data_IF_847533444445
#
_entry.id   IF_847533444445
#
_cell.length_a   1.000
_cell.length_b   1.000
_cell.length_c   1.000
_cell.angle_alpha   90.00
_cell.angle_beta   90.00
_cell.angle_gamma   90.00
#
_symmetry.space_group_name_H-M   'P 1'
#
loop_
_entity.id
_entity.type
_entity.pdbx_description
1 polymer ?
#
# COMPACT_ATOMS: atom_id res chain seq x y z
N UNK A 1 19.63 -12.18 15.39
CA UNK A 1 20.05 -13.44 14.56
C UNK A 1 20.96 -12.12 13.92
N UNK A 2 22.26 -12.50 14.20
CA UNK A 2 22.54 -10.91 12.99
C UNK A 2 23.53 -11.68 11.73
N UNK A 3 23.34 -10.90 10.84
CA UNK A 3 23.60 -11.50 9.38
C UNK A 3 24.93 -10.81 8.89
N UNK A 4 25.95 -10.72 9.28
CA UNK A 4 27.25 -10.17 9.16
C UNK A 4 27.27 -10.12 7.65
N UNK A 5 27.56 -9.20 6.88
CA UNK A 5 27.70 -9.25 5.52
C UNK A 5 27.06 -8.25 4.65
N UNK A 6 27.85 -7.34 4.02
CA UNK A 6 26.81 -6.80 3.00
C UNK A 6 25.98 -7.25 2.48
N UNK A 7 24.84 -6.83 2.59
CA UNK A 7 23.35 -7.37 1.28
C UNK A 7 23.95 -7.50 0.06
N UNK A 8 24.06 -8.33 -0.98
CA UNK A 8 24.24 -8.63 -2.56
C UNK A 8 22.94 -7.73 -2.64
N UNK A 9 23.54 -6.31 -3.78
CA UNK A 9 22.54 -4.99 -4.53
C UNK A 9 21.15 -5.77 -5.40
N UNK A 10 21.41 -7.14 -5.69
CA UNK A 10 20.18 -7.86 -6.23
C UNK A 10 18.98 -8.20 -5.39
N UNK A 11 19.84 -8.66 -3.89
CA UNK A 11 18.26 -8.77 -2.74
C UNK A 11 17.40 -7.71 -2.69
N UNK A 12 18.82 -7.05 -2.66
CA UNK A 12 17.62 -5.33 -1.80
C UNK A 12 17.26 -4.81 -3.44
N UNK A 13 17.29 -4.64 -4.60
CA UNK A 13 16.56 -4.41 -5.55
C UNK A 13 15.38 -5.01 -6.01
N UNK A 14 15.39 -6.39 -5.77
CA UNK A 14 14.15 -7.53 -5.08
C UNK A 14 13.46 -6.85 -4.26
N UNK A 15 14.14 -6.85 -3.36
CA UNK A 15 13.26 -6.25 -1.77
C UNK A 15 12.64 -5.18 -1.86
N UNK A 16 13.30 -3.83 -2.73
CA UNK A 16 12.39 -2.78 -3.00
C UNK A 16 11.09 -2.83 -4.01
N UNK A 17 11.35 -3.73 -5.32
CA UNK A 17 10.67 -3.84 -6.08
C UNK A 17 9.50 -4.51 -5.39
N UNK A 18 9.62 -5.81 -4.28
CA UNK A 18 8.74 -6.19 -3.67
C UNK A 18 7.78 -5.40 -2.60
N UNK A 19 8.38 -4.29 -1.93
CA UNK A 19 7.81 -3.19 -1.22
C UNK A 19 7.35 -2.31 -2.32
N UNK A 20 7.58 -1.40 -3.45
CA UNK A 20 6.89 -0.87 -4.48
C UNK A 20 5.57 -1.43 -4.62
N UNK A 21 5.43 -2.78 -5.11
CA UNK A 21 4.63 -3.46 -5.14
C UNK A 21 3.37 -3.57 -4.55
N UNK A 22 3.79 -3.71 -3.16
CA UNK A 22 3.00 -3.87 -1.64
C UNK A 22 2.32 -2.56 -1.72
N UNK A 23 3.02 -1.63 -1.21
CA UNK A 23 2.77 -0.27 -1.58
C UNK A 23 1.69 0.35 -2.67
N UNK A 24 2.32 -0.52 -3.49
CA UNK A 24 0.87 0.36 -5.25
C UNK A 24 -0.27 -0.53 -4.71
N UNK A 25 -0.42 -1.88 -3.98
CA UNK A 25 -1.35 -2.45 -3.84
C UNK A 25 -2.26 -1.81 -2.78
N UNK A 26 -1.57 -1.76 -1.23
CA UNK A 26 -2.00 -1.11 -0.43
C UNK A 26 -2.71 0.44 -0.85
N UNK A 27 -2.48 1.28 -1.29
CA UNK A 27 -2.57 2.39 -1.94
C UNK A 27 -4.29 2.02 -2.76
N UNK A 28 -3.68 1.67 -3.93
CA UNK A 28 -4.58 1.44 -4.86
C UNK A 28 -6.05 0.73 -4.23
N UNK A 29 -5.78 -0.11 -3.47
CA UNK A 29 -7.06 -0.88 -2.76
C UNK A 29 -7.48 0.57 -1.66
N UNK A 30 -7.27 1.15 -1.18
CA UNK A 30 -7.59 2.29 -0.41
C UNK A 30 -8.41 3.04 -1.33
N UNK A 31 -7.46 3.74 -2.25
CA UNK A 31 -8.06 4.64 -3.22
C UNK A 31 -9.56 3.73 -3.83
N UNK A 32 -9.66 2.65 -4.17
CA UNK A 32 -10.62 1.91 -4.49
C UNK A 32 -11.78 2.02 -4.31
N UNK A 33 -11.62 1.71 -2.40
CA UNK A 33 -12.53 1.67 -0.83
C UNK A 33 -13.16 3.61 -0.94
N UNK A 34 -12.13 4.35 -1.19
CA UNK A 34 -12.87 5.57 -0.86
C UNK A 34 -13.62 6.11 -1.91
N UNK A 35 -13.58 5.50 -2.77
CA UNK A 35 -14.60 6.04 -4.21
C UNK A 35 -15.65 5.11 -3.85
N UNK A 36 -15.32 3.65 -4.32
CA UNK A 36 -16.60 2.61 -3.72
C UNK A 36 -17.23 3.23 -2.48
N UNK A 37 -17.00 3.48 -1.60
CA UNK A 37 -17.90 4.21 -0.22
C UNK A 37 -18.28 5.56 -0.88
N UNK A 38 -17.93 6.44 -1.19
CA UNK A 38 -18.79 7.52 -1.80
C UNK A 38 -19.51 7.09 -2.89
N UNK A 39 -19.01 6.93 -4.12
CA UNK A 39 -19.86 6.58 -5.24
C UNK A 39 -20.72 5.67 -5.32
N UNK A 40 -20.66 4.95 -4.66
CA UNK A 40 -21.72 3.52 -5.04
C UNK A 40 -22.20 3.46 -3.94
N UNK A 41 -21.64 3.27 -2.27
CA UNK A 41 -22.65 3.12 -1.18
C UNK A 41 -23.25 4.79 -0.81
N UNK A 42 -23.05 5.79 -1.40
CA UNK A 42 -23.67 7.33 -1.32
C UNK A 42 -22.64 7.73 0.28
N UNK A 43 -22.03 7.43 0.69
CA UNK A 43 -21.01 7.86 2.37
C UNK A 43 -20.50 9.71 1.93
N UNK A 44 -20.27 9.70 3.10
CA UNK A 44 -19.57 11.24 3.17
C UNK A 44 -17.98 10.73 2.89
N UNK A 45 -17.59 11.52 1.93
CA UNK A 45 -15.88 11.11 1.78
C UNK A 45 -15.27 11.56 2.64
N UNK A 46 -15.77 12.27 3.81
CA UNK A 46 -15.07 12.30 5.45
C UNK A 46 -15.11 11.07 5.93
N UNK A 47 -16.09 10.34 6.03
CA UNK A 47 -16.10 9.24 7.01
C UNK A 47 -15.48 8.08 6.06
N UNK A 48 -15.54 7.58 4.82
CA UNK A 48 -14.73 6.88 4.30
C UNK A 48 -13.05 7.24 4.57
N UNK A 49 -12.69 8.20 3.99
CA UNK A 49 -11.38 8.54 4.24
C UNK A 49 -10.71 8.49 5.61
N UNK A 50 -11.47 8.71 6.70
CA UNK A 50 -10.80 8.65 8.23
C UNK A 50 -10.89 6.76 8.54
N UNK A 51 -12.12 5.74 7.59
CA UNK A 51 -11.32 4.69 7.85
C UNK A 51 -10.65 4.14 7.12
N UNK A 52 -10.05 4.65 5.99
CA UNK A 52 -9.18 4.31 4.78
C UNK A 52 -7.60 4.92 5.17
N UNK A 53 -7.27 5.86 5.83
CA UNK A 53 -6.24 6.32 6.12
C UNK A 53 -5.45 5.72 7.59
#
# INVERSE_FOLDING_TARGET
MAVPGKLRFDVKLAFGVGQLGEGLKNGAFGIFLLFYYNQVLGMPGTLAGIAVG
#
